data_IF_163484601333
#
_entry.id   IF_163484601333
#
_cell.length_a   1.000
_cell.length_b   1.000
_cell.length_c   1.000
_cell.angle_alpha   90.00
_cell.angle_beta   90.00
_cell.angle_gamma   90.00
#
_symmetry.space_group_name_H-M   'P 1'
#
loop_
_entity.id
_entity.type
_entity.pdbx_description
1 polymer ?
#
# COMPACT_ATOMS: atom_id res chain seq x y z
N UNK A 1 -4.54 16.53 13.59
CA UNK A 1 -4.55 15.34 13.73
C UNK A 1 -4.97 14.83 15.44
N UNK A 2 -5.98 13.80 15.87
CA UNK A 2 -6.23 13.85 16.87
C UNK A 2 -4.99 13.28 18.01
N UNK A 3 -5.56 13.55 19.29
CA UNK A 3 -4.42 12.93 20.14
C UNK A 3 -4.62 11.29 20.28
N UNK A 4 -3.30 10.85 20.87
CA UNK A 4 -3.66 9.45 20.98
C UNK A 4 -4.46 8.78 21.26
N UNK A 5 -4.84 8.77 22.44
CA UNK A 5 -6.31 8.30 23.33
C UNK A 5 -7.12 8.27 22.30
N UNK A 6 -7.72 9.23 21.45
CA UNK A 6 -8.95 9.49 20.78
C UNK A 6 -8.79 8.48 19.17
N UNK A 7 -8.04 8.57 18.39
CA UNK A 7 -7.13 8.15 17.01
C UNK A 7 -8.74 6.40 16.76
N UNK A 8 -8.22 5.54 17.31
CA UNK A 8 -8.72 4.48 17.21
C UNK A 8 -10.31 4.22 18.12
N UNK A 9 -10.86 5.52 18.95
CA UNK A 9 -12.47 5.11 19.57
C UNK A 9 -13.31 4.89 17.50
N UNK A 10 -14.44 4.32 18.38
CA UNK A 10 -15.08 4.14 17.04
C UNK A 10 -16.01 5.30 16.05
N UNK A 11 -15.82 6.56 16.85
CA UNK A 11 -16.28 7.57 16.58
C UNK A 11 -15.80 8.38 15.60
N UNK A 12 -13.89 7.93 15.77
CA UNK A 12 -12.96 8.62 14.79
C UNK A 12 -12.91 7.42 13.44
N UNK A 13 -13.48 6.40 13.65
CA UNK A 13 -12.98 5.16 12.51
C UNK A 13 -14.70 5.30 11.43
N UNK A 14 -13.83 5.48 9.83
CA UNK A 14 -14.59 5.37 9.34
C UNK A 14 -14.52 3.97 8.45
N UNK A 15 -15.44 2.91 8.62
CA UNK A 15 -15.58 1.36 8.45
C UNK A 15 -15.75 1.87 6.51
N UNK A 16 -14.74 1.62 5.78
CA UNK A 16 -15.20 2.08 3.99
C UNK A 16 -15.41 1.20 3.33
N UNK A 17 -14.70 -0.55 3.66
CA UNK A 17 -15.40 -1.60 3.09
C UNK A 17 -15.05 -2.57 4.18
N UNK A 18 -15.47 -3.75 3.33
CA UNK A 18 -15.76 -5.14 4.31
C UNK A 18 -15.30 -5.90 3.19
N UNK A 19 -14.64 -7.28 3.18
CA UNK A 19 -14.22 -8.47 2.16
C UNK A 19 -14.65 -9.09 2.83
N UNK A 20 -15.99 -10.07 2.42
CA UNK A 20 -16.02 -10.97 2.61
C UNK A 20 -15.06 -12.28 2.78
N UNK A 21 -14.98 -13.42 3.81
CA UNK A 21 -14.70 -14.44 3.59
C UNK A 21 -15.40 -15.31 2.83
N UNK A 22 -14.77 -16.85 2.93
CA UNK A 22 -14.21 -17.30 3.82
C UNK A 22 -12.06 -17.45 3.45
N UNK A 23 -12.00 -17.00 2.56
CA UNK A 23 -10.97 -17.06 1.70
C UNK A 23 -10.21 -15.58 1.63
N UNK A 24 -9.02 -15.28 1.90
CA UNK A 24 -8.86 -14.02 1.88
C UNK A 24 -8.47 -13.99 0.26
N UNK A 25 -8.62 -12.38 -0.26
CA UNK A 25 -8.96 -11.75 -1.65
C UNK A 25 -7.45 -11.75 -2.24
N UNK A 26 -7.43 -12.55 -3.67
CA UNK A 26 -6.65 -12.19 -4.47
C UNK A 26 -6.05 -11.20 -5.04
N UNK A 27 -4.99 -10.64 -5.27
CA UNK A 27 -4.56 -9.53 -5.17
C UNK A 27 -5.38 -8.95 -6.66
N UNK A 28 -6.12 -9.33 -7.25
CA UNK A 28 -6.78 -8.67 -8.22
C UNK A 28 -8.23 -8.87 -7.98
N UNK A 29 -8.41 -9.09 -7.20
CA UNK A 29 -9.52 -9.24 -6.79
C UNK A 29 -9.54 -7.48 -5.14
N UNK A 30 -8.07 -7.66 -4.85
CA UNK A 30 -8.08 -6.22 -4.14
C UNK A 30 -8.06 -4.74 -5.05
N UNK A 31 -7.97 -5.07 -5.58
CA UNK A 31 -8.08 -3.88 -6.68
C UNK A 31 -9.69 -3.46 -6.85
N UNK A 32 -10.45 -4.46 -7.46
CA UNK A 32 -11.40 -4.40 -7.35
C UNK A 32 -12.60 -3.80 -6.14
N UNK A 33 -11.96 -3.96 -4.81
CA UNK A 33 -12.73 -3.69 -3.38
C UNK A 33 -11.80 -1.96 -3.31
N UNK A 34 -10.52 -1.64 -3.71
CA UNK A 34 -10.09 -0.57 -3.78
C UNK A 34 -10.48 0.44 -4.48
N UNK A 35 -11.12 0.15 -6.14
CA UNK A 35 -11.18 1.03 -7.08
C UNK A 35 -12.10 2.41 -6.02
N UNK A 36 -13.56 1.55 -5.78
CA UNK A 36 -14.25 2.66 -5.22
C UNK A 36 -14.21 3.67 -4.40
N UNK A 37 -12.91 3.51 -3.19
CA UNK A 37 -12.15 4.08 -2.26
C UNK A 37 -11.39 5.80 -2.99
N UNK A 38 -10.43 4.51 -4.13
CA UNK A 38 -9.82 5.16 -4.75
C UNK A 38 -10.17 6.54 -5.69
N UNK A 39 -11.86 6.08 -6.26
CA UNK A 39 -12.65 7.33 -6.96
C UNK A 39 -12.79 8.10 -6.40
N UNK A 40 -13.42 8.05 -4.80
CA UNK A 40 -14.05 8.99 -4.18
C UNK A 40 -12.55 9.65 -3.16
N UNK A 41 -11.59 9.05 -3.03
CA UNK A 41 -10.55 10.02 -2.27
C UNK A 41 -9.93 11.06 -3.97
N UNK A 42 -9.95 10.63 -5.05
CA UNK A 42 -9.03 11.59 -6.12
C UNK A 42 -10.87 12.62 -6.25
N UNK A 43 -11.73 12.07 -6.09
CA UNK A 43 -13.20 13.11 -6.33
C UNK A 43 -12.44 14.44 -4.74
N UNK A 44 -12.60 13.83 -3.15
CA UNK A 44 -11.97 14.41 -2.59
C UNK A 44 -10.69 15.42 -2.25
N UNK A 45 -10.02 14.84 -3.10
CA UNK A 45 -8.57 15.32 -3.11
C UNK A 45 -8.81 16.95 -3.90
N UNK A 46 -9.62 17.00 -5.05
CA UNK A 46 -10.01 18.40 -5.59
C UNK A 46 -11.01 18.79 -4.77
N UNK A 47 -12.02 17.93 -3.91
CA UNK A 47 -12.89 18.96 -2.63
C UNK A 47 -14.01 18.71 -3.34
N UNK A 48 -14.77 18.72 -2.32
CA UNK A 48 -16.65 17.79 -2.20
C UNK A 48 -17.39 19.22 -2.04
N UNK A 49 -18.39 19.48 -2.10
CA UNK A 49 -19.32 20.54 -1.94
C UNK A 49 -20.22 19.99 -0.65
N UNK A 50 -20.05 20.17 0.57
CA UNK A 50 -20.41 19.27 1.26
C UNK A 50 -21.55 20.43 2.49
N UNK A 51 -23.03 20.10 2.64
CA UNK A 51 -23.71 20.95 3.75
C UNK A 51 -23.06 20.76 5.28
N UNK A 52 -22.75 21.92 5.80
CA UNK A 52 -22.14 21.13 7.43
C UNK A 52 -23.65 21.31 8.13
N UNK A 53 -23.70 20.83 9.48
CA UNK A 53 -24.67 21.33 10.62
C UNK A 53 -25.37 22.64 10.99
N UNK A 54 -24.71 23.41 10.34
CA UNK A 54 -25.26 25.24 10.46
C UNK A 54 -25.52 25.46 8.92
N UNK A 55 -26.43 24.20 8.45
CA UNK A 55 -26.63 24.35 6.89
C UNK A 55 -26.00 25.48 6.08
N UNK A 56 -24.48 25.49 6.20
CA UNK A 56 -23.70 26.18 5.23
C UNK A 56 -23.30 25.38 4.44
N UNK A 57 -22.62 25.84 3.01
CA UNK A 57 -22.33 25.12 2.31
C UNK A 57 -20.18 25.21 2.81
N UNK A 58 -19.64 24.09 2.48
CA UNK A 58 -18.72 24.21 2.57
C UNK A 58 -17.40 23.20 1.64
N UNK A 59 -16.22 23.78 1.15
CA UNK A 59 -16.03 22.09 0.40
C UNK A 59 -15.01 21.92 1.45
N UNK A 60 -14.70 20.26 1.07
CA UNK A 60 -14.15 19.25 1.76
C UNK A 60 -13.47 18.58 1.45
N UNK A 61 -12.51 19.07 1.81
CA UNK A 61 -10.92 17.72 0.98
C UNK A 61 -10.50 16.68 1.83
N UNK A 62 -10.54 15.66 1.36
CA UNK A 62 -9.75 14.49 1.73
C UNK A 62 -8.17 14.02 0.69
N UNK A 63 -7.61 13.84 1.75
CA UNK A 63 -6.60 12.83 1.11
C UNK A 63 -5.39 11.65 1.90
N UNK A 64 -5.61 10.57 1.30
CA UNK A 64 -4.82 9.32 1.55
C UNK A 64 -3.73 10.10 2.07
N UNK A 65 -3.23 10.08 4.08
CA UNK A 65 -1.84 9.94 4.24
C UNK A 65 -0.67 8.59 4.39
N UNK A 66 -1.45 7.47 4.61
CA UNK A 66 -0.54 6.32 5.04
C UNK A 66 -1.37 5.08 4.83
N UNK A 67 -0.84 3.97 4.34
CA UNK A 67 -1.47 2.90 4.49
C UNK A 67 -1.22 2.12 6.11
N UNK A 68 -1.12 1.52 6.56
CA UNK A 68 -0.91 1.09 7.71
C UNK A 68 -1.46 -0.46 7.82
N UNK A 69 -1.04 -1.36 7.39
CA UNK A 69 -1.47 -2.84 7.60
C UNK A 69 -0.30 -3.72 7.93
N UNK A 70 -0.85 -5.08 8.17
CA UNK A 70 0.17 -6.27 8.22
C UNK A 70 0.98 -6.33 6.81
N UNK A 71 2.31 -7.20 6.64
CA UNK A 71 3.29 -7.22 5.46
C UNK A 71 2.26 -8.23 4.28
N UNK A 72 1.52 -9.16 5.01
CA UNK A 72 0.86 -9.42 3.73
C UNK A 72 -0.58 -9.04 3.20
N UNK A 73 -1.15 -8.00 3.93
CA UNK A 73 -2.16 -7.02 3.35
C UNK A 73 -1.56 -5.82 2.71
N UNK A 74 -0.32 -5.31 3.17
CA UNK A 74 0.66 -4.35 2.30
C UNK A 74 0.91 -4.86 0.98
N UNK A 75 1.16 -6.13 1.05
CA UNK A 75 1.48 -6.42 -0.31
C UNK A 75 0.56 -6.70 -1.69
N UNK A 76 -0.66 -7.00 -1.13
CA UNK A 76 -1.92 -6.75 -1.50
C UNK A 76 -2.61 -5.63 -2.05
N UNK A 77 -2.41 -4.53 -1.06
CA UNK A 77 -3.03 -3.33 -1.01
C UNK A 77 -2.48 -2.07 -1.73
N UNK A 78 -0.68 -2.26 -1.52
CA UNK A 78 0.38 -1.76 -2.21
C UNK A 78 1.05 -2.27 -3.27
N UNK A 79 0.95 -3.13 -3.64
CA UNK A 79 1.36 -4.13 -4.73
C UNK A 79 2.49 -4.23 -4.46
N UNK A 80 3.06 -4.75 -3.28
CA UNK A 80 4.76 -5.61 -3.14
C UNK A 80 4.41 -7.01 -3.44
N UNK A 81 5.95 -7.11 -3.87
CA UNK A 81 5.65 -8.74 -4.43
C UNK A 81 6.15 -9.69 -3.30
N UNK A 82 5.66 -10.96 -3.18
CA UNK A 82 5.89 -11.68 -2.11
C UNK A 82 7.37 -12.40 -1.54
N UNK A 83 7.29 -13.40 -0.56
CA UNK A 83 8.49 -13.93 0.08
C UNK A 83 10.30 -13.94 -0.89
N UNK A 84 9.38 -14.63 -1.93
CA UNK A 84 10.22 -15.10 -2.99
C UNK A 84 10.86 -13.58 -3.84
N UNK A 85 10.35 -12.82 -3.93
CA UNK A 85 10.82 -11.95 -4.80
C UNK A 85 12.51 -11.31 -4.66
N UNK A 86 12.75 -11.09 -5.55
CA UNK A 86 14.01 -10.27 -4.94
C UNK A 86 14.27 -8.97 -4.12
N UNK A 87 13.01 -8.51 -4.51
CA UNK A 87 13.25 -7.13 -3.42
C UNK A 87 12.60 -8.02 -2.35
N UNK A 88 12.97 -7.79 -0.89
CA UNK A 88 12.53 -7.84 0.39
C UNK A 88 12.02 -6.97 1.44
N UNK A 89 12.13 -5.60 0.31
CA UNK A 89 11.99 -4.67 1.75
C UNK A 89 11.12 -3.58 0.45
N UNK A 90 10.03 -3.18 0.44
CA UNK A 90 9.07 -2.20 -0.36
C UNK A 90 10.14 -0.80 0.06
N UNK A 91 10.50 -0.57 0.75
CA UNK A 91 11.67 0.85 1.42
C UNK A 91 12.63 0.75 0.32
N UNK A 92 13.51 -0.59 0.17
CA UNK A 92 14.68 -0.56 -0.10
C UNK A 92 14.60 -0.86 -1.67
N UNK A 93 15.36 -0.61 -2.55
CA UNK A 93 15.18 -0.52 -4.41
C UNK A 93 16.38 -1.41 -4.41
N UNK A 94 16.19 -2.53 -3.42
CA UNK A 94 17.94 -3.66 -3.84
C UNK A 94 17.08 -5.19 -3.78
N UNK A 95 17.60 -5.43 -4.79
CA UNK A 95 17.10 -6.82 -5.46
C UNK A 95 18.44 -7.60 -4.65
N UNK A 96 17.68 -8.55 -3.70
CA UNK A 96 18.75 -10.00 -3.07
C UNK A 96 18.70 -11.06 -4.30
N UNK A 97 20.15 -10.85 -4.61
CA UNK A 97 20.39 -12.44 -5.09
C UNK A 97 20.67 -13.65 -4.48
N UNK A 98 19.87 -14.64 -5.26
CA UNK A 98 19.88 -16.24 -4.27
C UNK A 98 21.73 -16.18 -3.48
N UNK A 99 21.70 -16.89 -2.89
CA UNK A 99 23.13 -17.29 -2.11
C UNK A 99 23.34 -18.19 -3.13
N UNK A 100 24.93 -18.17 -3.82
CA UNK A 100 25.72 -19.39 -4.22
C UNK A 100 25.20 -20.36 -3.59
N UNK A 101 24.93 -21.54 -4.59
CA UNK A 101 24.64 -23.00 -3.75
C UNK A 101 23.27 -23.03 -2.39
N UNK A 102 22.74 -21.82 -2.82
CA UNK A 102 21.56 -22.14 -1.77
C UNK A 102 19.91 -21.53 -2.97
N UNK A 103 19.04 -21.71 -2.38
CA UNK A 103 17.69 -21.04 -2.71
C UNK A 103 17.50 -20.12 -2.16
N UNK A 104 18.18 -20.00 -1.09
CA UNK A 104 17.94 -18.36 -0.28
C UNK A 104 18.46 -17.22 -0.90
N UNK A 105 17.66 -16.36 -0.25
CA UNK A 105 18.22 -14.27 -0.67
C UNK A 105 19.30 -14.14 0.45
N UNK A 106 20.38 -13.49 -0.49
CA UNK A 106 20.94 -12.16 0.41
C UNK A 106 20.51 -11.20 0.32
N UNK A 107 20.25 -10.76 1.90
CA UNK A 107 20.19 -9.69 2.23
C UNK A 107 20.75 -8.38 2.67
N UNK A 108 21.83 -8.14 1.73
CA UNK A 108 22.91 -7.49 1.87
C UNK A 108 23.12 -6.36 0.83
N UNK A 109 23.65 -5.03 1.32
CA UNK A 109 24.31 -3.91 0.04
C UNK A 109 23.34 -2.93 -0.50
N UNK A 110 22.56 -2.23 0.58
CA UNK A 110 21.78 -1.01 0.17
C UNK A 110 22.44 -0.24 -1.00
N UNK A 111 21.62 0.41 -2.06
CA UNK A 111 22.14 1.71 -2.51
C UNK A 111 20.77 2.42 -3.54
N UNK A 112 20.26 3.82 -3.11
CA UNK A 112 19.30 4.49 -3.39
C UNK A 112 19.76 5.37 -4.62
N UNK A 113 18.83 4.75 -5.85
CA UNK A 113 17.70 6.18 -6.93
C UNK A 113 17.49 5.30 -8.07
N UNK A 114 16.26 5.85 -8.08
CA UNK A 114 15.64 6.50 -9.87
C UNK A 114 14.64 5.26 -10.36
N UNK A 115 13.88 5.92 -10.28
CA UNK A 115 12.55 5.13 -11.90
C UNK A 115 11.43 5.85 -12.04
N UNK A 116 11.22 6.17 -12.86
CA UNK A 116 9.82 6.47 -13.91
C UNK A 116 9.36 5.76 -15.14
N UNK A 117 8.27 5.19 -15.00
CA UNK A 117 8.21 5.10 -16.58
C UNK A 117 7.77 3.58 -17.23
N UNK A 118 6.68 3.03 -17.25
CA UNK A 118 5.97 1.69 -18.17
C UNK A 118 4.46 1.71 -18.98
N UNK A 119 3.98 1.49 -19.80
CA UNK A 119 2.96 1.05 -20.74
C UNK A 119 2.16 0.31 -20.81
N UNK A 120 2.43 -0.92 -20.68
CA UNK A 120 1.84 -1.79 -21.14
C UNK A 120 1.89 -3.56 -20.14
N UNK A 121 0.88 -4.13 -20.55
CA UNK A 121 0.62 -5.66 -19.50
C UNK A 121 1.63 -6.51 -19.49
N UNK A 122 2.09 -6.70 -21.02
CA UNK A 122 3.43 -7.76 -20.81
C UNK A 122 4.80 -7.21 -20.05
N UNK A 123 4.74 -5.82 -20.32
CA UNK A 123 5.93 -4.86 -19.29
C UNK A 123 5.68 -5.20 -18.02
N UNK A 124 4.48 -5.26 -17.79
CA UNK A 124 3.46 -5.34 -15.95
C UNK A 124 4.29 -6.46 -15.79
N UNK A 125 4.20 -7.30 -15.98
CA UNK A 125 4.90 -9.39 -15.89
C UNK A 125 6.29 -8.95 -15.51
N UNK A 126 6.66 -8.15 -16.16
CA UNK A 126 8.82 -8.44 -16.28
C UNK A 126 9.18 -7.11 -15.64
N UNK A 127 8.25 -6.09 -15.24
CA UNK A 127 8.64 -5.57 -14.45
C UNK A 127 8.14 -5.70 -13.09
N UNK A 128 7.12 -6.56 -12.57
CA UNK A 128 6.73 -7.12 -11.70
C UNK A 128 7.96 -8.25 -11.00
N UNK A 129 8.74 -8.99 -11.86
CA UNK A 129 9.99 -9.97 -11.51
C UNK A 129 10.67 -8.88 -11.47
N UNK A 130 11.46 -7.81 -12.33
CA UNK A 130 12.28 -7.14 -12.26
C UNK A 130 12.52 -5.57 -10.61
N UNK A 131 11.03 -5.37 -10.68
CA UNK A 131 11.40 -4.44 -9.47
C UNK A 131 10.37 -4.73 -8.48
N UNK A 132 10.01 -5.99 -8.06
CA UNK A 132 9.41 -6.43 -7.06
C UNK A 132 8.16 -5.88 -6.62
N UNK A 133 7.48 -5.26 -7.64
CA UNK A 133 6.26 -4.20 -7.27
C UNK A 133 5.36 -4.44 -8.49
N UNK A 134 3.92 -4.87 -8.20
CA UNK A 134 2.75 -4.44 -9.48
C UNK A 134 1.92 -3.82 -9.00
N UNK A 135 1.24 -3.42 -9.83
CA UNK A 135 0.21 -2.51 -10.07
C UNK A 135 -1.01 -2.64 -8.81
N UNK A 136 -1.60 -1.73 -8.30
CA UNK A 136 -2.65 -1.62 -7.26
C UNK A 136 -3.38 0.28 -7.55
N UNK A 137 -3.98 0.04 -7.36
CA UNK A 137 -5.31 0.81 -7.37
C UNK A 137 -4.83 2.30 -6.64
N UNK A 138 -4.48 2.30 -5.46
CA UNK A 138 -3.66 3.33 -4.93
C UNK A 138 -2.60 3.82 -5.59
N UNK A 139 -1.79 3.73 -7.17
CA UNK A 139 -1.43 3.99 -7.63
C UNK A 139 -2.03 5.60 -8.77
N UNK A 140 -3.18 5.43 -8.52
CA UNK A 140 -3.81 6.51 -9.49
C UNK A 140 -3.78 7.74 -8.73
N UNK A 141 -3.43 7.62 -7.08
CA UNK A 141 -3.46 8.90 -5.75
C UNK A 141 -2.08 9.31 -6.52
N UNK A 142 -1.56 10.57 -7.25
CA UNK A 142 -0.86 11.15 -8.00
C UNK A 142 -0.19 11.66 -7.10
N UNK A 143 -0.67 12.08 -5.60
CA UNK A 143 -0.10 12.44 -4.38
C UNK A 143 0.39 11.30 -3.46
N UNK A 144 -0.14 10.26 -4.14
CA UNK A 144 0.45 9.32 -2.95
C UNK A 144 1.49 8.19 -3.30
N UNK A 145 3.00 8.37 -2.70
CA UNK A 145 3.63 7.45 -2.97
C UNK A 145 3.55 6.16 -2.12
N UNK A 146 3.62 5.11 -2.85
CA UNK A 146 3.10 4.22 -2.13
C UNK A 146 4.60 3.78 -1.27
N UNK A 147 5.50 3.51 -2.32
CA UNK A 147 6.57 2.72 -1.08
C UNK A 147 7.21 3.74 -0.33
N UNK A 148 6.54 5.02 -0.09
CA UNK A 148 6.84 6.23 1.10
C UNK A 148 5.81 6.30 2.47
N UNK A 149 4.55 5.68 1.72
CA UNK A 149 3.69 5.83 2.57
C UNK A 149 2.96 5.00 3.07
N UNK A 150 3.13 3.70 2.76
CA UNK A 150 3.11 2.30 3.37
C UNK A 150 3.89 2.08 4.62
N UNK A 151 3.43 2.25 5.39
CA UNK A 151 4.39 1.82 6.95
C UNK A 151 4.55 0.80 7.00
N UNK A 152 5.55 0.61 7.38
CA UNK A 152 6.32 -0.57 7.53
C UNK A 152 5.77 -1.06 9.48
N UNK A 153 5.20 -2.29 9.66
CA UNK A 153 4.92 -2.50 10.85
C UNK A 153 6.07 -3.20 12.19
N UNK A 154 6.61 -2.73 12.85
CA UNK A 154 7.75 -3.59 13.07
C UNK A 154 7.51 -4.08 14.25
N UNK A 155 6.05 -3.55 14.58
CA UNK A 155 5.45 -4.56 15.93
C UNK A 155 4.92 -5.91 15.66
N UNK A 156 4.27 -6.13 14.84
CA UNK A 156 3.94 -7.55 14.31
C UNK A 156 4.76 -8.45 13.95
N UNK A 157 6.20 -7.57 13.39
CA UNK A 157 6.89 -8.86 12.79
C UNK A 157 7.96 -9.25 13.84
N UNK A 158 8.29 -8.49 14.54
CA UNK A 158 9.07 -8.63 16.35
C UNK A 158 8.36 -9.56 16.77
N UNK A 159 6.92 -9.37 17.30
CA UNK A 159 6.16 -10.79 18.33
C UNK A 159 6.00 -11.16 17.29
N UNK A 160 5.68 -11.66 16.14
CA UNK A 160 5.17 -13.22 15.49
C UNK A 160 6.74 -13.49 14.97
N UNK A 161 7.62 -12.67 15.36
CA UNK A 161 9.37 -13.80 15.32
C UNK A 161 9.58 -13.74 13.80
N UNK A 162 9.11 -13.12 12.74
CA UNK A 162 9.05 -13.63 11.35
C UNK A 162 10.25 -12.39 10.66
N UNK A 163 11.05 -11.44 11.41
CA UNK A 163 12.32 -10.84 11.88
C UNK A 163 13.36 -11.58 11.99
N UNK A 164 13.92 -12.35 10.93
CA UNK A 164 15.03 -13.69 11.12
C UNK A 164 15.87 -12.76 10.52
#
# INVERSE_FOLDING_TARGET
>A
NLPRSERLKSENVILVGMISGPKEASTDSMNHYLKPLVNELLEMYIGVEMTDSQNRKIVVCAALMCVACDISATRKTSGFTGHMSTCACHKCQQQFTTIKKTSKLDYSGFKYSNWANALNNTEQTCLEKENGTRWSELHWLSYFDLVRFTVIDPIHNLYLGTAK
#
